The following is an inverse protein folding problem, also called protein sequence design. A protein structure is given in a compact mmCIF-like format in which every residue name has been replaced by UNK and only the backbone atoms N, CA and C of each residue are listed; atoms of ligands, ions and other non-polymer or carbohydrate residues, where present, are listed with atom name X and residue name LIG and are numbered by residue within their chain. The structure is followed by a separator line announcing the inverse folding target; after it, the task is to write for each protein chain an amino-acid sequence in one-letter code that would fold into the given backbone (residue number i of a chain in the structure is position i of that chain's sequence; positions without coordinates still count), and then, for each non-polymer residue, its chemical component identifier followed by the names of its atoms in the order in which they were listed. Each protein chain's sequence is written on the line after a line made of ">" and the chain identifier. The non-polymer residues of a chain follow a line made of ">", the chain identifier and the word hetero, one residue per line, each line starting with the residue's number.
data_IF_597515611272
#
_entry.id   IF_597515611272
#
_cell.length_a   1.000
_cell.length_b   1.000
_cell.length_c   1.000
_cell.angle_alpha   90.00
_cell.angle_beta   90.00
_cell.angle_gamma   90.00
#
_symmetry.space_group_name_H-M   'P 1'
#
loop_
_entity.id
_entity.type
_entity.pdbx_description
1 polymer ?
#
# COMPACT_ATOMS: atom_id res chain seq x y z
N UNK A 1 -5.22 -26.27 -1.84
CA UNK A 1 -6.15 -25.53 -1.71
C UNK A 1 -6.18 -24.52 -2.88
N UNK A 2 -6.97 -24.17 -3.59
CA UNK A 2 -6.30 -23.27 -4.94
C UNK A 2 -5.61 -21.74 -4.50
N UNK A 3 -4.96 -20.50 -4.27
CA UNK A 3 -4.68 -19.35 -4.20
C UNK A 3 -6.18 -18.81 -4.34
N UNK A 4 -7.12 -19.17 -5.62
CA UNK A 4 -8.45 -18.23 -5.71
C UNK A 4 -9.57 -18.57 -4.39
N UNK A 5 -9.14 -19.43 -3.56
CA UNK A 5 -10.27 -19.77 -2.59
C UNK A 5 -9.51 -18.50 -1.10
N UNK A 6 -9.16 -18.21 -1.24
CA UNK A 6 -8.76 -17.24 -0.38
C UNK A 6 -9.25 -15.80 -0.48
N UNK A 7 -9.55 -15.50 -1.68
CA UNK A 7 -10.64 -14.67 -1.81
C UNK A 7 -11.99 -14.64 -2.37
N UNK A 8 -12.90 -14.38 -0.59
CA UNK A 8 -14.47 -14.17 -0.94
C UNK A 8 -14.79 -13.76 -2.28
N UNK A 9 -14.51 -12.59 -2.53
CA UNK A 9 -15.39 -12.20 -4.23
C UNK A 9 -15.13 -12.71 -5.20
N UNK A 10 -14.17 -13.84 -5.13
CA UNK A 10 -14.28 -14.92 -6.41
C UNK A 10 -14.72 -15.82 -6.54
N UNK A 11 -15.69 -16.08 -5.51
CA UNK A 11 -16.54 -16.87 -5.16
C UNK A 11 -18.08 -16.88 -5.67
N UNK A 12 -18.28 -15.54 -5.93
CA UNK A 12 -19.50 -14.97 -7.11
C UNK A 12 -19.64 -15.54 -8.37
N UNK A 13 -21.23 -15.59 -8.34
CA UNK A 13 -21.28 -15.92 -10.03
C UNK A 13 -21.75 -14.57 -10.39
N UNK A 14 -21.51 -14.47 -11.97
CA UNK A 14 -21.86 -13.18 -12.55
C UNK A 14 -22.78 -13.63 -13.66
N UNK A 15 -23.76 -13.68 -13.93
CA UNK A 15 -24.87 -14.33 -15.06
C UNK A 15 -24.22 -15.31 -15.72
N UNK A 16 -25.09 -16.15 -14.02
CA UNK A 16 -24.75 -17.52 -14.07
C UNK A 16 -23.11 -18.90 -14.24
N UNK A 17 -22.19 -17.44 -14.21
CA UNK A 17 -20.86 -17.96 -14.70
C UNK A 17 -19.95 -17.63 -13.47
N UNK A 18 -19.48 -18.75 -13.07
CA UNK A 18 -17.65 -17.98 -11.74
C UNK A 18 -17.26 -16.79 -12.59
N UNK A 19 -17.37 -15.61 -11.05
CA UNK A 19 -16.55 -14.55 -11.17
C UNK A 19 -15.01 -14.72 -12.41
N UNK A 20 -14.43 -14.14 -13.35
CA UNK A 20 -13.63 -13.72 -13.41
C UNK A 20 -13.39 -11.93 -13.52
N UNK A 21 -12.17 -12.21 -12.54
CA UNK A 21 -11.50 -10.86 -12.34
C UNK A 21 -10.11 -10.34 -13.13
N UNK A 22 -10.33 -9.25 -14.29
CA UNK A 22 -8.85 -9.60 -15.21
C UNK A 22 -7.93 -7.62 -14.75
N UNK A 23 -8.94 -6.95 -13.55
CA UNK A 23 -8.90 -5.59 -13.37
C UNK A 23 -8.16 -4.87 -12.04
N UNK A 24 -6.99 -6.33 -11.99
CA UNK A 24 -6.27 -6.27 -10.77
C UNK A 24 -5.40 -4.77 -11.00
N UNK A 25 -5.26 -4.17 -11.76
CA UNK A 25 -4.24 -3.18 -11.77
C UNK A 25 -5.07 -2.05 -11.83
N UNK A 26 -6.41 -1.66 -11.73
CA UNK A 26 -7.03 -0.55 -11.16
C UNK A 26 -6.97 -0.99 -9.63
N UNK A 27 -7.54 -2.01 -9.50
CA UNK A 27 -7.85 -2.38 -8.41
C UNK A 27 -7.91 -3.91 -7.74
N UNK A 28 -7.01 -4.29 -6.84
CA UNK A 28 -6.69 -5.76 -6.28
C UNK A 28 -7.71 -6.08 -5.23
N UNK A 29 -8.11 -7.29 -5.46
CA UNK A 29 -9.00 -8.08 -4.89
C UNK A 29 -8.24 -8.36 -3.17
N UNK A 30 -8.90 -8.36 -2.31
CA UNK A 30 -8.65 -8.53 -1.06
C UNK A 30 -8.62 -10.10 -0.40
N UNK A 31 -7.63 -10.85 -0.13
CA UNK A 31 -7.82 -12.35 0.75
C UNK A 31 -8.49 -11.94 2.00
N UNK A 32 -9.04 -12.94 2.48
CA UNK A 32 -9.63 -12.89 3.69
C UNK A 32 -8.92 -12.37 4.43
N UNK A 33 -7.59 -12.92 4.58
CA UNK A 33 -6.65 -12.28 6.15
C UNK A 33 -6.72 -10.81 5.87
N UNK A 34 -6.56 -10.28 4.59
CA UNK A 34 -6.56 -8.98 4.92
C UNK A 34 -8.27 -8.22 5.56
N UNK A 35 -9.18 -8.68 4.67
CA UNK A 35 -10.45 -8.38 5.33
C UNK A 35 -10.42 -8.71 7.30
N UNK A 36 -10.26 -9.62 7.32
CA UNK A 36 -10.52 -10.05 8.97
C UNK A 36 -9.15 -9.10 9.60
N UNK A 37 -8.16 -9.20 9.32
CA UNK A 37 -7.36 -7.95 9.82
C UNK A 37 -8.43 -6.33 9.80
N UNK A 38 -8.58 -5.83 9.36
CA UNK A 38 -9.01 -5.04 8.30
C UNK A 38 -10.64 -5.17 9.93
N UNK A 39 -11.29 -5.74 10.07
CA UNK A 39 -12.02 -6.00 10.85
C UNK A 39 -11.80 -5.97 12.21
N UNK A 40 -10.73 -6.63 12.31
CA UNK A 40 -10.26 -6.90 13.74
C UNK A 40 -9.56 -5.14 14.19
N UNK A 41 -8.94 -4.70 13.07
CA UNK A 41 -8.40 -3.41 13.94
C UNK A 41 -9.77 -2.33 14.38
N UNK A 42 -11.17 -2.07 13.20
CA UNK A 42 -11.68 -1.41 13.63
C UNK A 42 -12.79 -2.40 15.02
N UNK A 43 -13.14 -3.25 15.13
CA UNK A 43 -13.88 -3.48 16.15
C UNK A 43 -12.74 -3.41 17.48
N UNK A 44 -11.62 -3.39 17.53
CA UNK A 44 -10.79 -3.90 18.89
C UNK A 44 -9.80 -2.97 18.76
N UNK A 45 -9.15 -2.34 17.91
CA UNK A 45 -7.68 -1.76 17.98
C UNK A 45 -7.84 -0.18 17.67
N UNK A 46 -8.62 0.15 17.18
CA UNK A 46 -9.25 1.48 16.40
C UNK A 46 -8.55 2.68 17.43
N UNK A 47 -7.51 3.24 17.50
CA UNK A 47 -6.84 4.13 18.30
C UNK A 47 -5.72 5.05 17.35
N UNK A 48 -5.78 6.09 17.99
CA UNK A 48 -4.75 7.40 17.24
C UNK A 48 -3.16 7.37 17.53
N UNK A 49 -2.81 6.67 16.57
CA UNK A 49 -1.19 6.14 16.23
C UNK A 49 -0.41 7.52 16.73
N UNK A 50 0.57 6.50 17.27
CA UNK A 50 1.74 7.41 17.92
C UNK A 50 1.58 8.75 18.99
N UNK A 51 -0.03 9.25 19.41
CA UNK A 51 -0.47 10.07 19.77
C UNK A 51 -0.97 10.30 21.32
N UNK A 52 -1.01 8.60 21.96
CA UNK A 52 -1.69 8.79 23.13
C UNK A 52 -1.07 8.20 23.74
N UNK A 53 -0.98 8.08 25.48
CA UNK A 53 -0.70 6.89 26.48
C UNK A 53 -1.60 5.52 26.80
N UNK A 54 -2.59 5.24 26.07
CA UNK A 54 -3.69 4.73 26.34
C UNK A 54 -3.37 3.24 25.72
N UNK A 55 -3.55 2.21 26.00
CA UNK A 55 -3.64 0.47 25.92
C UNK A 55 -3.90 0.83 24.41
N UNK A 56 -5.37 1.09 24.30
CA UNK A 56 -5.66 1.08 22.62
C UNK A 56 -4.85 1.78 21.71
N UNK A 57 -4.10 2.98 21.88
CA UNK A 57 -3.25 3.51 21.27
C UNK A 57 -1.85 2.94 21.10
N UNK A 58 -1.32 2.36 22.10
CA UNK A 58 -0.08 1.80 22.17
C UNK A 58 -0.35 0.48 21.43
N UNK A 59 -1.45 -0.80 21.33
CA UNK A 59 -1.61 -1.61 20.21
C UNK A 59 -1.89 -0.94 18.85
N UNK A 60 -2.19 -0.30 18.27
CA UNK A 60 -2.55 0.36 17.29
C UNK A 60 -0.73 1.39 16.64
N UNK A 61 -0.20 1.45 17.50
CA UNK A 61 0.98 1.66 17.43
C UNK A 61 1.86 0.65 17.21
N UNK A 62 1.69 -0.08 17.96
CA UNK A 62 2.64 -1.76 17.56
C UNK A 62 2.13 -2.23 16.42
N UNK A 63 0.80 -2.10 16.14
CA UNK A 63 0.81 -3.04 14.74
C UNK A 63 1.24 -1.94 13.41
N UNK A 64 0.83 -0.56 13.82
CA UNK A 64 1.33 0.06 12.72
C UNK A 64 2.98 -0.14 12.36
N UNK A 65 4.12 0.53 13.34
CA UNK A 65 5.35 -0.07 13.22
C UNK A 65 6.23 -1.85 13.08
N UNK A 66 4.94 -2.66 13.61
CA UNK A 66 5.15 -4.27 13.12
C UNK A 66 5.20 -4.23 11.42
N UNK A 67 4.26 -3.59 10.69
CA UNK A 67 3.79 -3.34 9.17
C UNK A 67 4.99 -2.58 8.84
N UNK A 68 5.31 -1.33 9.21
CA UNK A 68 6.58 -0.89 8.90
C UNK A 68 8.20 -1.60 9.12
N UNK A 69 8.01 -2.42 9.93
CA UNK A 69 9.27 -3.11 10.30
C UNK A 69 9.38 -4.23 9.34
N UNK A 70 7.99 -4.82 8.68
CA UNK A 70 7.95 -5.51 8.03
C UNK A 70 8.30 -5.82 6.11
N UNK A 71 7.84 -4.41 6.24
CA UNK A 71 8.30 -3.78 4.43
C UNK A 71 10.02 -3.95 4.72
N UNK A 72 10.09 -3.00 5.66
CA UNK A 72 11.66 -2.85 5.69
C UNK A 72 12.48 -3.74 5.35
N UNK A 73 11.99 -5.04 6.01
CA UNK A 73 12.64 -6.47 6.23
C UNK A 73 12.59 -6.76 4.66
N UNK A 74 11.33 -7.06 3.99
CA UNK A 74 11.01 -7.44 2.74
C UNK A 74 11.64 -7.20 1.64
N UNK A 75 11.65 -5.19 1.55
CA UNK A 75 12.27 -4.44 0.52
C UNK A 75 13.83 -4.04 0.67
N UNK A 76 14.48 -5.45 2.18
CA UNK A 76 16.08 -4.61 2.38
C UNK A 76 16.27 -3.50 2.56
N UNK A 77 14.90 -2.68 3.24
CA UNK A 77 15.45 -1.17 2.88
C UNK A 77 15.55 -0.53 4.19
N UNK A 78 16.37 0.63 4.64
CA UNK A 78 16.38 0.98 5.96
C UNK A 78 15.99 1.56 6.55
N UNK A 79 15.00 2.63 5.59
CA UNK A 79 13.58 3.21 5.97
C UNK A 79 12.23 3.09 5.17
N UNK A 80 11.66 2.82 5.81
CA UNK A 80 10.13 2.58 5.02
C UNK A 80 9.10 3.85 5.72
N UNK A 81 8.78 4.99 4.61
CA UNK A 81 7.20 5.55 4.59
C UNK A 81 6.19 5.49 4.61
N UNK A 82 5.35 5.56 4.68
CA UNK A 82 3.92 4.67 5.05
C UNK A 82 3.29 6.31 4.15
N UNK A 83 2.76 5.70 2.80
CA UNK A 83 2.23 7.45 1.91
C UNK A 83 0.16 6.85 1.73
N UNK A 84 -0.53 7.85 1.38
CA UNK A 84 -1.83 7.48 0.99
C UNK A 84 -2.16 6.40 -0.43
N UNK A 85 -0.60 6.47 -1.15
CA UNK A 85 -1.02 5.75 -2.48
C UNK A 85 0.28 6.00 -3.24
N UNK A 86 0.40 4.93 -4.55
CA UNK A 86 1.52 5.05 -5.71
C UNK A 86 1.68 6.65 -5.53
N UNK A 87 0.68 7.72 -6.05
CA UNK A 87 0.69 9.06 -6.79
C UNK A 87 1.45 9.95 -5.45
N UNK A 88 0.85 9.79 -4.37
CA UNK A 88 2.11 10.23 -3.25
C UNK A 88 3.32 9.97 -3.10
N UNK A 89 3.44 8.93 -3.03
CA UNK A 89 5.08 7.96 -2.92
C UNK A 89 5.81 8.81 -4.28
N UNK A 90 5.78 8.69 -5.40
CA UNK A 90 6.05 8.81 -6.19
C UNK A 90 6.62 10.52 -6.55
N UNK A 91 5.11 11.72 -6.24
CA UNK A 91 5.57 12.97 -5.84
C UNK A 91 6.80 13.50 -4.69
N UNK A 92 6.37 12.39 -3.71
CA UNK A 92 7.42 12.46 -2.43
C UNK A 92 8.98 12.52 -2.96
N UNK A 93 9.34 11.39 -3.89
CA UNK A 93 10.27 10.77 -4.73
C UNK A 93 10.93 11.47 -5.25
N UNK A 94 9.97 12.66 -6.09
CA UNK A 94 10.56 13.42 -6.95
C UNK A 94 10.80 14.86 -6.24
N UNK A 95 9.99 15.21 -5.10
CA UNK A 95 9.92 16.44 -4.49
C UNK A 95 11.54 15.85 -3.73
N UNK A 96 11.90 15.04 -3.16
CA UNK A 96 13.03 14.77 -2.41
C UNK A 96 13.90 14.69 -3.57
N UNK A 97 14.17 14.35 -4.33
CA UNK A 97 15.09 14.32 -5.72
C UNK A 97 15.60 15.71 -6.32
N UNK A 98 14.77 16.44 -6.71
CA UNK A 98 14.87 18.02 -6.80
C UNK A 98 15.76 18.53 -5.69
N UNK A 99 16.02 18.50 -4.53
CA UNK A 99 16.57 18.95 -3.37
C UNK A 99 17.60 18.06 -2.91
N UNK A 100 17.75 17.04 -3.92
CA UNK A 100 19.27 16.45 -3.18
C UNK A 100 20.42 16.67 -3.64
N UNK A 101 21.37 16.37 -3.59
CA UNK A 101 22.65 16.42 -4.40
C UNK A 101 23.16 15.74 -5.96
N UNK A 102 21.87 14.87 -5.64
CA UNK A 102 21.88 14.30 -6.88
C UNK A 102 20.84 14.72 -8.76
N UNK A 103 20.58 16.30 -7.63
CA UNK A 103 19.93 17.08 -8.79
C UNK A 103 20.44 16.85 -9.68
N UNK A 104 19.66 17.82 -11.10
CA UNK A 104 20.82 18.00 -12.23
C UNK A 104 21.26 16.21 -12.72
N UNK A 105 20.99 15.14 -12.37
CA UNK A 105 21.05 13.91 -13.34
C UNK A 105 19.84 13.13 -14.09
N UNK A 106 20.09 12.66 -15.08
CA UNK A 106 18.75 12.23 -15.63
C UNK A 106 17.92 11.24 -15.06
N UNK A 107 16.74 11.12 -15.00
CA UNK A 107 15.78 10.31 -14.75
C UNK A 107 14.99 9.51 -15.93
N UNK A 108 15.26 8.02 -15.98
CA UNK A 108 14.79 7.62 -17.00
C UNK A 108 13.25 6.83 -16.90
N UNK A 109 12.18 7.11 -17.43
CA UNK A 109 10.99 6.30 -17.45
C UNK A 109 10.76 5.73 -18.83
N UNK A 110 9.95 4.78 -18.82
CA UNK A 110 9.33 3.98 -20.26
C UNK A 110 7.92 4.52 -20.89
N UNK A 111 7.50 4.69 -21.76
CA UNK A 111 6.71 5.30 -22.62
C UNK A 111 5.48 5.05 -22.27
N UNK A 112 5.43 3.70 -21.15
CA UNK A 112 4.08 3.28 -20.87
C UNK A 112 3.89 3.74 -19.18
N UNK A 113 4.34 4.48 -18.70
CA UNK A 113 4.57 4.76 -17.56
C UNK A 113 2.59 5.34 -17.58
N UNK A 114 1.97 5.38 -15.94
CA UNK A 114 1.19 6.06 -15.54
C UNK A 114 1.39 7.21 -15.29
N UNK A 115 0.37 8.55 -16.01
CA UNK A 115 1.03 9.72 -15.43
C UNK A 115 1.25 9.92 -14.22
N UNK A 116 1.15 9.34 -13.24
CA UNK A 116 1.20 9.85 -11.73
C UNK A 116 3.38 9.09 -11.73
N UNK A 117 3.23 8.36 -13.01
CA UNK A 117 5.31 8.06 -12.69
C UNK A 117 5.97 9.54 -13.74
N UNK A 118 4.99 9.94 -14.58
CA UNK A 118 5.48 10.90 -15.64
C UNK A 118 5.19 12.55 -15.07
N UNK A 119 3.98 12.91 -15.27
CA UNK A 119 4.61 14.23 -14.03
C UNK A 119 4.95 15.07 -13.55
N UNK A 120 5.65 14.26 -12.26
CA UNK A 120 6.12 14.65 -11.35
C UNK A 120 7.64 14.88 -11.47
N UNK A 121 8.27 14.02 -12.52
CA UNK A 121 9.54 14.57 -12.89
C UNK A 121 9.71 15.85 -13.63
N UNK A 122 8.55 16.07 -14.45
CA UNK A 122 8.23 17.59 -14.95
C UNK A 122 8.48 18.94 -14.55
N UNK A 123 8.17 18.71 -13.44
CA UNK A 123 7.45 20.05 -12.17
C UNK A 123 8.88 20.42 -11.85
#
# INVERSE_FOLDING_TARGET
>A
MAIRDDFPILQRNINGHPLVYLDNAATTQKPSVVIEAMNEYYTMNNANVHRAVHTLAGEATNGYEACRTTLKSWFNADRCIMTGGTTEAINLAAHAWGHSPLKGRAIMLTEVEHHSDIVPWQM
#
